data_IF_006483323658
#
_entry.id   IF_006483323658
#
_cell.length_a   1.000
_cell.length_b   1.000
_cell.length_c   1.000
_cell.angle_alpha   90.00
_cell.angle_beta   90.00
_cell.angle_gamma   90.00
#
_symmetry.space_group_name_H-M   'P 1'
#
loop_
_entity.id
_entity.type
_entity.pdbx_description
1 polymer ?
#
# COMPACT_ATOMS: atom_id res chain seq x y z
N UNK A 1 9.22 -9.87 16.81
CA UNK A 1 10.02 -9.53 15.81
C UNK A 1 9.32 -9.45 14.48
N UNK A 2 9.52 -8.38 13.88
CA UNK A 2 8.42 -8.31 12.96
C UNK A 2 9.14 -9.08 11.03
N UNK A 3 8.17 -9.83 10.66
CA UNK A 3 8.09 -10.66 9.84
C UNK A 3 7.95 -10.03 8.24
N UNK A 4 8.95 -10.02 7.44
CA UNK A 4 8.45 -9.42 6.13
C UNK A 4 7.65 -10.40 5.60
N UNK A 5 6.30 -9.86 5.13
CA UNK A 5 5.55 -9.79 4.12
C UNK A 5 5.28 -10.68 3.44
N UNK A 6 5.17 -12.02 2.42
CA UNK A 6 5.51 -12.81 1.20
C UNK A 6 4.41 -11.66 0.38
N UNK A 7 4.30 -10.42 0.25
CA UNK A 7 3.56 -9.60 -1.04
C UNK A 7 4.88 -8.64 -0.62
N UNK A 8 5.36 -8.18 -2.15
CA UNK A 8 5.69 -7.11 -2.26
C UNK A 8 4.97 -6.41 -2.91
N UNK A 9 5.30 -4.88 -2.90
CA UNK A 9 4.45 -3.75 -3.37
C UNK A 9 5.69 -2.93 -4.03
N UNK A 10 5.26 -1.93 -5.24
CA UNK A 10 5.98 -0.53 -5.65
C UNK A 10 4.90 0.90 -5.41
N UNK A 11 3.96 0.60 -3.93
CA UNK A 11 3.05 1.32 -3.48
C UNK A 11 3.87 2.79 -3.20
N UNK A 12 4.73 2.52 -2.67
CA UNK A 12 5.70 3.93 -2.24
C UNK A 12 6.11 4.96 -3.82
N UNK A 13 6.60 4.20 -5.20
CA UNK A 13 6.85 4.43 -6.02
C UNK A 13 5.24 5.12 -6.71
N UNK A 14 4.48 4.57 -6.92
CA UNK A 14 2.87 4.92 -7.10
C UNK A 14 2.33 6.24 -6.87
N UNK A 15 2.84 6.28 -5.05
CA UNK A 15 2.22 7.26 -4.61
C UNK A 15 3.57 8.52 -4.45
N UNK A 16 4.41 8.17 -4.56
CA UNK A 16 5.40 9.67 -4.59
C UNK A 16 4.94 10.33 -6.19
N UNK A 17 4.92 9.11 -7.54
CA UNK A 17 4.95 9.63 -8.48
C UNK A 17 3.43 10.81 -8.70
N UNK A 18 2.69 10.48 -7.67
CA UNK A 18 1.26 11.15 -8.03
C UNK A 18 1.59 12.56 -6.85
N UNK A 19 2.47 12.66 -6.01
CA UNK A 19 3.22 14.02 -4.99
C UNK A 19 1.89 13.37 -3.99
N UNK A 20 1.73 12.42 -3.93
CA UNK A 20 0.97 11.94 -2.60
C UNK A 20 1.71 11.77 -1.82
N UNK A 21 0.76 12.37 0.06
CA UNK A 21 1.98 11.96 1.30
C UNK A 21 1.88 10.60 1.70
N UNK A 22 2.37 9.94 2.73
CA UNK A 22 1.40 8.47 3.58
C UNK A 22 0.22 8.81 4.28
N UNK A 23 0.58 10.29 4.73
CA UNK A 23 -0.66 10.69 5.81
C UNK A 23 -1.69 10.39 4.61
N UNK A 24 -2.02 11.10 3.41
CA UNK A 24 -2.87 11.05 2.44
C UNK A 24 -3.89 10.52 2.19
N UNK A 25 -2.75 9.64 1.70
CA UNK A 25 -3.24 7.47 1.06
C UNK A 25 -3.90 6.94 2.71
N UNK A 26 -3.20 7.59 4.00
CA UNK A 26 -3.78 7.05 4.83
C UNK A 26 -5.27 7.16 5.04
N UNK A 27 -5.43 8.54 5.05
CA UNK A 27 -6.83 9.61 5.17
C UNK A 27 -7.83 8.99 4.33
N UNK A 28 -7.07 8.61 2.99
CA UNK A 28 -7.92 8.13 1.99
C UNK A 28 -8.73 6.90 2.16
N UNK A 29 -7.76 5.70 2.77
CA UNK A 29 -8.36 4.84 2.84
C UNK A 29 -8.77 4.15 4.46
N UNK A 30 -8.96 5.34 5.09
CA UNK A 30 -9.21 5.11 6.32
C UNK A 30 -8.37 4.54 7.38
N UNK A 31 -6.73 4.57 7.17
CA UNK A 31 -6.23 3.43 7.80
C UNK A 31 -5.32 4.56 8.80
N UNK A 32 -4.49 4.17 9.20
CA UNK A 32 -3.21 5.33 9.62
C UNK A 32 -1.84 4.79 9.36
N UNK A 33 -1.01 6.20 9.48
CA UNK A 33 -0.05 5.99 8.75
C UNK A 33 0.48 4.87 9.04
N UNK A 34 0.99 4.43 10.01
CA UNK A 34 2.04 3.45 10.02
C UNK A 34 1.74 2.80 9.50
N UNK A 35 0.32 1.88 9.16
CA UNK A 35 0.02 1.05 8.37
C UNK A 35 0.61 0.90 7.14
N UNK A 36 0.58 2.73 6.25
CA UNK A 36 1.04 2.56 5.06
C UNK A 36 2.51 2.49 4.98
N UNK A 37 3.39 2.69 6.04
CA UNK A 37 4.73 2.77 6.21
C UNK A 37 5.01 1.34 6.22
N UNK A 38 4.25 0.81 6.67
CA UNK A 38 4.92 -0.56 7.43
C UNK A 38 4.19 -1.99 5.59
N UNK A 39 3.58 -1.23 4.61
CA UNK A 39 2.83 -1.73 4.02
C UNK A 39 3.75 -1.65 2.73
N UNK A 40 4.49 -0.26 3.09
CA UNK A 40 5.86 0.12 1.67
C UNK A 40 6.68 -0.14 1.70
N UNK A 41 7.33 -1.11 3.12
CA UNK A 41 8.53 -1.84 3.40
C UNK A 41 8.15 -3.15 3.56
N UNK A 42 7.24 -3.65 2.68
CA UNK A 42 6.94 -4.94 2.99
C UNK A 42 6.84 -5.40 3.98
N UNK A 43 6.01 -5.24 5.19
CA UNK A 43 6.46 -5.57 6.63
C UNK A 43 4.79 -5.86 6.84
N UNK A 44 3.74 -5.88 6.04
CA UNK A 44 2.64 -5.69 6.41
C UNK A 44 1.99 -6.36 5.42
N UNK A 45 0.77 -7.71 5.70
CA UNK A 45 0.01 -8.43 4.71
C UNK A 45 -1.07 -7.25 4.52
N UNK A 46 -1.65 -6.93 3.50
CA UNK A 46 -2.71 -6.29 2.97
C UNK A 46 -3.83 -6.88 3.10
N UNK A 47 -4.87 -6.57 3.47
CA UNK A 47 -6.71 -7.64 3.39
C UNK A 47 -6.84 -7.28 2.19
N UNK A 48 -7.37 -8.13 1.43
CA UNK A 48 -7.93 -7.74 -0.06
C UNK A 48 -8.64 -6.31 -0.04
N UNK A 49 -9.62 -6.11 1.41
CA UNK A 49 -10.72 -4.97 1.17
C UNK A 49 -8.83 -3.57 1.16
N UNK A 50 -8.35 -3.69 1.90
CA UNK A 50 -7.10 -2.66 1.73
C UNK A 50 -6.53 -2.31 0.12
N UNK A 51 -6.22 -3.21 -0.28
CA UNK A 51 -5.56 -3.72 -1.54
C UNK A 51 -6.53 -3.08 -2.87
N UNK A 52 -7.90 -3.61 -2.25
CA UNK A 52 -8.51 -2.91 -3.68
C UNK A 52 -9.47 -1.46 -3.26
N UNK A 53 -8.84 -0.49 -2.00
CA UNK A 53 -9.23 0.35 -1.88
C UNK A 53 -7.91 1.10 -2.37
N UNK A 54 -6.78 0.68 -2.29
CA UNK A 54 -5.59 1.51 -2.87
C UNK A 54 -5.90 1.95 -4.35
N UNK A 55 -6.07 0.34 -4.89
CA UNK A 55 -5.69 0.33 -6.05
C UNK A 55 -6.94 1.22 -6.92
N UNK A 56 -7.89 1.92 -6.27
CA UNK A 56 -8.75 2.09 -6.40
C UNK A 56 -8.63 3.80 -6.61
N UNK A 57 -8.01 4.66 -5.48
CA UNK A 57 -6.98 5.21 -5.56
C UNK A 57 -6.22 5.96 -6.72
N UNK A 58 -5.70 4.92 -6.99
CA UNK A 58 -4.74 5.40 -8.25
C UNK A 58 -4.89 4.82 -9.78
N UNK A 59 -6.48 4.13 -9.26
CA UNK A 59 -7.22 3.89 -10.76
C UNK A 59 -6.33 2.97 -11.40
N UNK A 60 -5.80 1.74 -10.52
CA UNK A 60 -5.03 0.69 -10.91
C UNK A 60 -5.45 -0.58 -10.73
N UNK A 61 -4.95 -1.77 -10.84
CA UNK A 61 -5.60 -2.28 -10.53
C UNK A 61 -4.77 -3.44 -9.51
N UNK A 62 -5.05 -3.71 -8.56
CA UNK A 62 -4.21 -5.00 -7.34
C UNK A 62 -2.75 -5.42 -7.85
N UNK A 63 -2.92 -5.83 -8.94
CA UNK A 63 -1.94 -6.29 -9.86
C UNK A 63 -0.90 -5.71 -10.13
N UNK A 64 -0.78 -4.91 -10.36
CA UNK A 64 -0.46 -3.49 -10.34
C UNK A 64 0.68 -3.14 -8.91
N UNK A 65 0.07 -2.91 -8.00
CA UNK A 65 0.75 -2.50 -7.01
C UNK A 65 1.01 -3.68 -6.59
N UNK A 66 0.77 -5.27 -6.28
CA UNK A 66 1.24 -6.07 -5.24
C UNK A 66 1.44 -7.57 -5.82
N UNK A 67 2.56 -7.96 -5.52
CA UNK A 67 2.90 -9.32 -6.15
C UNK A 67 3.19 -10.22 -5.55
N UNK A 68 3.13 -11.36 -5.31
CA UNK A 68 3.97 -12.75 -4.17
C UNK A 68 5.26 -12.31 -4.43
N UNK A 69 6.23 -12.65 -3.63
CA UNK A 69 7.65 -12.90 -3.27
C UNK A 69 7.83 -14.54 -3.93
#
# INVERSE_FOLDING_TARGET
MAKESNIITNLKSVRESTGMTQQELADLIGMRRETILHLENNRYNPSLEMALKIAQVFNLKVEDLFELR
#
